data_IF_243544827336
#
_entry.id   IF_243544827336
#
_cell.length_a   1.000
_cell.length_b   1.000
_cell.length_c   1.000
_cell.angle_alpha   90.00
_cell.angle_beta   90.00
_cell.angle_gamma   90.00
#
_symmetry.space_group_name_H-M   'P 1'
#
loop_
_entity.id
_entity.type
_entity.pdbx_description
1 polymer ?
#
# COMPACT_ATOMS: atom_id res chain seq x y z
N UNK A 1 14.31 -4.24 -15.86
CA UNK A 1 13.99 -5.11 -15.11
C UNK A 1 13.06 -4.34 -13.57
N UNK A 2 13.55 -3.47 -12.99
CA UNK A 2 13.62 -2.31 -11.73
C UNK A 2 12.10 -1.79 -11.88
N UNK A 3 11.54 -1.08 -12.88
CA UNK A 3 10.57 -0.72 -12.73
C UNK A 3 9.39 -1.78 -13.02
N UNK A 4 9.28 -2.90 -13.58
CA UNK A 4 8.28 -4.11 -13.70
C UNK A 4 8.60 -4.55 -12.13
N UNK A 5 9.23 -4.68 -11.48
CA UNK A 5 9.29 -5.43 -9.99
C UNK A 5 8.24 -4.81 -8.95
N UNK A 6 9.24 -2.98 -9.26
CA UNK A 6 8.07 -2.36 -8.39
C UNK A 6 7.04 -2.19 -8.73
N UNK A 7 6.30 -2.25 -9.81
CA UNK A 7 5.18 -1.99 -10.47
C UNK A 7 4.44 -3.41 -10.02
N UNK A 8 4.98 -4.58 -9.64
CA UNK A 8 4.64 -5.74 -8.69
C UNK A 8 3.93 -5.31 -7.54
N UNK A 9 5.06 -4.76 -6.90
CA UNK A 9 4.56 -4.13 -5.60
C UNK A 9 3.10 -3.25 -5.12
N UNK A 10 2.45 -2.60 -6.92
CA UNK A 10 1.28 -1.83 -6.40
C UNK A 10 0.16 -2.34 -6.79
N UNK A 11 -1.29 -2.22 -6.53
CA UNK A 11 -2.74 -2.58 -7.29
C UNK A 11 -2.78 -3.29 -6.58
N UNK A 12 -3.90 -4.62 -7.15
CA UNK A 12 -4.83 -5.38 -6.38
C UNK A 12 -3.14 -6.32 -5.80
N UNK A 13 -2.31 -7.13 -6.14
CA UNK A 13 -1.53 -7.82 -5.94
C UNK A 13 -0.91 -7.20 -4.83
N UNK A 14 -0.57 -6.24 -5.28
CA UNK A 14 0.57 -5.78 -3.64
C UNK A 14 -0.38 -5.28 -2.78
N UNK A 15 -1.59 -5.03 -2.51
CA UNK A 15 -2.02 -5.16 -1.22
C UNK A 15 -2.27 -6.60 -1.20
N UNK A 16 -2.80 -7.47 -1.95
CA UNK A 16 -2.65 -9.01 -1.26
C UNK A 16 -1.41 -9.52 -1.14
N UNK A 17 -0.28 -9.03 -1.24
CA UNK A 17 0.67 -9.28 -1.10
C UNK A 17 1.12 -8.83 0.56
N UNK A 18 0.94 -7.45 0.93
CA UNK A 18 1.21 -6.46 1.85
C UNK A 18 -0.14 -7.31 3.44
N UNK A 19 -0.76 -7.41 2.83
CA UNK A 19 -1.91 -8.20 3.92
C UNK A 19 -1.19 -9.95 4.09
N UNK A 20 -0.74 -10.49 3.13
CA UNK A 20 -0.50 -12.07 3.10
C UNK A 20 1.01 -12.24 4.57
N UNK A 21 1.55 -11.21 3.76
CA UNK A 21 3.19 -10.71 5.16
C UNK A 21 2.87 -10.25 6.36
N UNK A 22 1.97 -9.25 6.34
CA UNK A 22 1.27 -8.73 7.91
C UNK A 22 1.12 -10.22 8.20
N UNK A 23 0.01 -11.03 7.87
CA UNK A 23 -0.50 -11.81 8.61
C UNK A 23 0.64 -13.29 8.93
N UNK A 24 1.75 -13.63 8.17
CA UNK A 24 2.69 -14.43 8.59
C UNK A 24 3.69 -13.54 9.48
N UNK A 25 3.41 -12.36 9.76
CA UNK A 25 4.71 -11.72 10.84
C UNK A 25 3.73 -11.06 11.73
N UNK A 26 2.58 -11.72 12.06
CA UNK A 26 1.41 -11.13 13.35
C UNK A 26 1.54 -9.76 13.32
N UNK A 27 1.56 -9.17 12.04
CA UNK A 27 1.31 -7.43 12.02
C UNK A 27 -0.27 -7.31 12.29
N UNK A 28 -1.06 -6.44 12.85
CA UNK A 28 -2.42 -6.17 12.96
C UNK A 28 -2.64 -5.46 11.43
N UNK A 29 -3.61 -5.57 10.91
CA UNK A 29 -4.48 -5.19 9.63
C UNK A 29 -4.14 -3.72 9.94
N UNK A 30 -4.98 -3.14 10.90
CA UNK A 30 -5.38 -1.47 11.35
C UNK A 30 -5.61 -1.39 12.99
N UNK A 31 -5.07 -0.16 12.83
CA UNK A 31 -5.19 0.11 14.31
C UNK A 31 -5.13 2.06 14.30
N UNK A 32 -6.42 2.27 14.91
CA UNK A 32 -6.68 3.88 14.86
C UNK A 32 -5.68 4.77 15.53
N UNK A 33 -5.10 4.10 17.09
CA UNK A 33 -3.93 4.74 17.85
C UNK A 33 -2.70 4.92 17.23
N UNK A 34 -2.41 4.09 15.84
CA UNK A 34 -1.13 3.96 15.56
C UNK A 34 -1.25 4.77 13.92
N UNK A 35 -0.67 6.00 14.11
CA UNK A 35 -0.75 6.44 12.43
C UNK A 35 0.22 6.14 11.57
N UNK A 36 -0.19 6.63 10.72
CA UNK A 36 1.37 6.24 9.58
C UNK A 36 2.40 7.29 9.34
N UNK A 37 3.45 6.56 9.64
CA UNK A 37 4.52 7.52 9.56
C UNK A 37 5.11 8.32 8.23
N UNK A 38 5.45 9.56 8.27
CA UNK A 38 5.58 10.02 7.37
C UNK A 38 7.18 9.26 6.50
N UNK A 39 7.81 8.67 7.11
CA UNK A 39 8.97 7.83 6.46
C UNK A 39 8.84 6.64 6.38
N UNK A 40 9.53 5.83 5.86
CA UNK A 40 9.56 4.19 5.85
C UNK A 40 10.84 4.00 6.32
N UNK A 41 10.68 3.18 7.75
CA UNK A 41 12.36 2.95 8.00
C UNK A 41 12.87 1.45 8.38
N UNK A 42 11.81 0.79 7.04
CA UNK A 42 12.03 -0.51 7.25
C UNK A 42 10.98 -1.57 7.67
N UNK A 43 10.00 -0.78 8.54
CA UNK A 43 9.31 -2.23 8.95
C UNK A 43 7.52 -1.13 9.31
N UNK A 44 6.53 -1.29 9.33
CA UNK A 44 5.03 -0.63 9.50
C UNK A 44 4.42 -1.42 10.69
N UNK A 45 3.50 -0.60 11.68
CA UNK A 45 2.92 -0.73 12.38
C UNK A 45 1.77 -1.39 12.21
N UNK A 46 1.33 -1.19 11.37
CA UNK A 46 0.19 -1.99 10.80
C UNK A 46 0.33 -2.39 9.16
N UNK A 47 -0.96 -3.08 8.96
CA UNK A 47 -0.71 -3.60 7.54
C UNK A 47 -0.99 -2.22 6.37
N UNK A 48 -2.17 -1.64 7.21
CA UNK A 48 -3.03 -0.11 6.32
C UNK A 48 -1.43 1.21 6.19
N UNK A 49 -0.77 1.13 7.41
CA UNK A 49 0.27 1.99 7.48
C UNK A 49 1.01 1.46 6.36
N UNK A 50 1.64 0.03 6.08
CA UNK A 50 2.90 0.02 5.03
C UNK A 50 1.87 0.37 4.02
N UNK A 51 0.62 0.55 3.50
CA UNK A 51 -0.14 0.83 1.88
C UNK A 51 0.43 2.16 1.96
N UNK A 52 0.35 3.25 2.99
CA UNK A 52 0.48 4.61 3.19
C UNK A 52 2.15 5.21 3.01
N UNK A 53 3.07 4.00 4.04
CA UNK A 53 4.08 4.39 4.21
C UNK A 53 5.39 4.17 3.37
N UNK A 54 4.67 2.85 2.26
CA UNK A 54 6.00 2.41 1.02
C UNK A 54 5.30 2.54 -0.19
N UNK A 55 3.82 1.59 -0.23
CA UNK A 55 3.17 1.24 -1.09
C UNK A 55 2.65 2.34 -2.10
N UNK A 56 2.04 3.48 -1.67
CA UNK A 56 1.47 4.32 -2.42
C UNK A 56 2.57 5.39 -2.97
N UNK A 57 3.77 5.54 -2.47
CA UNK A 57 5.36 6.05 -2.61
C UNK A 57 6.22 6.01 -3.85
N UNK A 58 5.27 4.39 -4.15
CA UNK A 58 6.22 3.34 -5.03
C UNK A 58 5.53 4.45 -6.41
N UNK A 59 5.29 4.72 -6.81
CA UNK A 59 4.64 5.40 -8.47
C UNK A 59 5.81 6.48 -8.52
N UNK A 60 6.58 7.49 -7.64
CA UNK A 60 6.91 8.67 -7.75
C UNK A 60 8.58 8.01 -7.61
N UNK A 61 8.91 6.63 -7.27
CA UNK A 61 10.57 6.17 -7.74
C UNK A 61 10.61 5.57 -9.23
N UNK A 62 9.12 5.57 -10.34
CA UNK A 62 9.58 5.06 -11.58
C UNK A 62 10.35 5.93 -12.37
N UNK A 63 11.13 4.74 -12.89
CA UNK A 63 12.13 5.88 -14.15
C UNK A 63 11.37 6.24 -15.49
N UNK A 64 10.63 5.24 -15.57
CA UNK A 64 10.18 5.37 -17.18
C UNK A 64 8.70 5.53 -17.38
N UNK A 65 8.23 6.67 -18.05
CA UNK A 65 7.26 7.01 -18.86
C UNK A 65 5.91 6.41 -18.88
N UNK A 66 6.24 4.81 -19.90
CA UNK A 66 5.65 4.25 -19.51
C UNK A 66 5.09 3.28 -18.00
N UNK A 67 6.25 2.84 -17.58
CA UNK A 67 5.79 2.70 -15.75
C UNK A 67 5.07 3.41 -15.12
N UNK A 68 5.20 4.64 -15.17
CA UNK A 68 3.96 5.83 -14.78
C UNK A 68 2.99 5.81 -14.83
N UNK A 69 2.67 5.51 -16.12
CA UNK A 69 1.05 5.53 -16.82
C UNK A 69 0.65 4.25 -16.20
N UNK A 70 1.14 3.03 -16.10
CA UNK A 70 0.93 2.06 -15.44
C UNK A 70 0.75 1.81 -14.12
N UNK A 71 1.32 2.22 -13.37
CA UNK A 71 1.20 2.91 -11.99
C UNK A 71 0.40 4.21 -11.58
N UNK A 72 -0.11 4.61 -12.26
CA UNK A 72 -1.24 5.74 -11.58
C UNK A 72 -2.68 4.75 -11.72
N UNK A 73 -3.28 4.30 -12.49
CA UNK A 73 -3.90 2.83 -12.43
C UNK A 73 -3.90 2.07 -11.03
N UNK A 74 -2.32 1.21 -11.15
CA UNK A 74 -2.66 0.46 -10.06
C UNK A 74 -2.85 1.44 -8.69
N UNK A 75 -2.13 2.66 -8.67
CA UNK A 75 -2.06 3.69 -7.05
C UNK A 75 -3.38 3.72 -7.09
N UNK A 76 -4.56 4.72 -8.07
CA UNK A 76 -5.99 4.84 -7.69
C UNK A 76 -6.29 3.57 -6.99
N UNK A 77 -6.22 2.52 -7.81
CA UNK A 77 -6.76 1.28 -6.81
C UNK A 77 -6.71 0.99 -5.57
N UNK A 78 -5.05 1.55 -5.01
CA UNK A 78 -4.93 1.14 -3.91
C UNK A 78 -5.46 2.22 -3.09
N UNK A 79 -5.24 3.79 -3.05
CA UNK A 79 -6.01 4.69 -2.54
C UNK A 79 -7.85 4.24 -2.45
N UNK A 80 -8.44 3.78 -2.97
CA UNK A 80 -9.84 2.88 -3.39
C UNK A 80 -9.87 2.28 -2.26
N UNK A 81 -8.95 1.24 -2.81
CA UNK A 81 -8.77 -0.25 -1.67
C UNK A 81 -8.86 0.65 0.18
N UNK A 82 -7.90 1.88 0.43
CA UNK A 82 -7.83 2.49 1.70
C UNK A 82 -8.76 2.68 2.16
N UNK A 83 -9.71 3.62 1.48
CA UNK A 83 -10.41 4.32 1.34
C UNK A 83 -11.54 3.82 1.70
N UNK A 84 -11.81 2.77 1.64
CA UNK A 84 -13.23 1.41 1.54
C UNK A 84 -13.05 0.70 2.80
N UNK A 85 -11.90 0.70 2.89
CA UNK A 85 -11.29 -0.43 4.19
C UNK A 85 -11.23 0.79 5.23
N UNK A 86 -11.10 1.94 5.18
CA UNK A 86 -11.56 2.52 6.40
C UNK A 86 -12.72 3.10 6.55
N UNK A 87 -13.42 3.24 6.22
CA UNK A 87 -15.10 3.35 6.01
C UNK A 87 -15.81 2.03 6.59
N UNK A 88 -15.43 0.95 6.12
CA UNK A 88 -16.14 -0.43 6.72
C UNK A 88 -15.71 -0.70 8.07
N UNK A 89 -13.94 -0.04 8.24
CA UNK A 89 -13.67 -0.49 9.62
C UNK A 89 -13.92 0.50 10.48
N UNK A 90 -14.46 1.59 10.29
CA UNK A 90 -15.52 2.50 10.87
C UNK A 90 -17.16 2.56 10.95
N UNK A 91 -17.16 1.38 10.39
CA UNK A 91 -19.11 0.90 10.11
C UNK A 91 -19.94 2.57 9.76
N UNK A 92 -19.40 2.83 8.60
CA UNK A 92 -19.84 4.11 8.15
C UNK A 92 -20.47 3.71 6.34
N UNK A 93 -20.22 2.68 6.02
CA UNK A 93 -21.13 1.90 4.81
C UNK A 93 -21.87 0.43 5.58
#
# INVERSE_FOLDING_TARGET
LQDADRLDMLGAVGVARVFARAGWSNVPLHDPSRPPKHTYDGRSETAINHLFEKILKIKDTLNTEPARRIAEGRHRFVEEFIERFLKEWEGEL
#
